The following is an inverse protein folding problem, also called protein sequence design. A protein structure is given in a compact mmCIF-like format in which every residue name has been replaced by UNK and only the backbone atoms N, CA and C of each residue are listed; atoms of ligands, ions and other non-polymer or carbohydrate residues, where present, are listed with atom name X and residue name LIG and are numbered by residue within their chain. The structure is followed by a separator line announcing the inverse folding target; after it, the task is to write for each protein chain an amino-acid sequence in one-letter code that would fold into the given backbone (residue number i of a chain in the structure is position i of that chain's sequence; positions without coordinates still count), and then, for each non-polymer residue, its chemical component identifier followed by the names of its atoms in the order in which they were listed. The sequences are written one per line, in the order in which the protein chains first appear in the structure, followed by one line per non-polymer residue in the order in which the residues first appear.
data_IF_034899784756
#
_entry.id   IF_034899784756
#
_cell.length_a   1.000
_cell.length_b   1.000
_cell.length_c   1.000
_cell.angle_alpha   90.00
_cell.angle_beta   90.00
_cell.angle_gamma   90.00
#
_symmetry.space_group_name_H-M   'P 1'
#
loop_
_entity.id
_entity.type
_entity.pdbx_description
1 polymer ?
#
# COMPACT_ATOMS: atom_id res chain seq x y z
N UNK A 1 18.89 24.67 0.74
CA UNK A 1 19.16 24.03 -0.41
C UNK A 1 19.56 22.21 -0.16
N UNK A 2 18.44 22.05 -0.35
CA UNK A 2 18.04 20.72 -0.12
C UNK A 2 18.63 19.86 -1.60
N UNK A 3 19.33 19.16 -1.61
CA UNK A 3 19.93 18.40 -2.95
C UNK A 3 19.06 17.42 -3.57
N UNK A 4 18.22 17.86 -4.78
CA UNK A 4 17.43 16.87 -5.35
C UNK A 4 17.13 15.45 -5.40
N UNK A 5 16.01 14.83 -5.28
CA UNK A 5 15.65 13.46 -4.71
C UNK A 5 16.60 12.34 -5.13
N UNK A 6 16.58 12.64 -6.84
CA UNK A 6 17.44 11.73 -7.74
C UNK A 6 19.16 11.86 -7.21
N UNK A 7 19.44 12.64 -6.94
CA UNK A 7 20.87 12.83 -6.31
C UNK A 7 20.70 11.74 -5.37
N UNK A 8 19.87 11.69 -4.45
CA UNK A 8 20.24 10.48 -3.20
C UNK A 8 20.15 9.26 -3.55
N UNK A 9 19.55 8.45 -4.72
CA UNK A 9 19.60 7.35 -4.94
C UNK A 9 20.98 6.46 -5.59
N UNK A 10 21.43 7.66 -5.73
CA UNK A 10 23.49 7.05 -6.32
C UNK A 10 23.92 6.56 -5.57
N UNK A 11 23.80 7.07 -4.30
CA UNK A 11 24.81 7.04 -2.96
C UNK A 11 24.55 6.06 -1.88
N UNK A 12 23.14 4.95 -2.47
CA UNK A 12 22.65 3.56 -1.45
C UNK A 12 22.94 2.44 -1.87
N UNK A 13 23.68 2.02 -0.79
CA UNK A 13 24.26 0.69 -1.34
C UNK A 13 23.10 -0.34 -2.32
N UNK A 14 24.07 -1.14 -3.29
CA UNK A 14 23.51 -2.21 -4.11
C UNK A 14 22.86 -3.34 -3.70
N UNK A 15 21.65 -3.03 -3.15
CA UNK A 15 20.77 -4.40 -2.67
C UNK A 15 20.46 -5.19 -3.50
N UNK A 16 20.15 -4.52 -4.45
CA UNK A 16 19.81 -5.30 -6.09
C UNK A 16 20.98 -6.81 -6.02
N UNK A 17 21.85 -5.73 -5.86
CA UNK A 17 22.79 -6.76 -6.26
C UNK A 17 23.00 -8.42 -5.69
N UNK A 18 22.55 -7.79 -3.97
CA UNK A 18 22.31 -8.97 -3.07
C UNK A 18 21.54 -9.92 -3.65
N UNK A 19 20.24 -9.67 -4.10
CA UNK A 19 18.88 -10.22 -4.47
C UNK A 19 19.15 -11.24 -5.68
N UNK A 20 20.19 -10.15 -6.86
CA UNK A 20 20.60 -11.09 -7.97
C UNK A 20 20.97 -12.07 -7.94
N UNK A 21 22.75 -11.85 -7.08
CA UNK A 21 23.10 -12.97 -6.37
C UNK A 21 22.29 -14.21 -5.73
N UNK A 22 21.48 -13.98 -5.43
CA UNK A 22 20.55 -15.28 -4.59
C UNK A 22 19.61 -16.02 -5.68
N UNK A 23 19.21 -14.42 -6.55
CA UNK A 23 18.28 -15.61 -7.38
C UNK A 23 19.29 -16.54 -8.67
N UNK A 24 20.47 -15.72 -8.85
CA UNK A 24 21.97 -16.82 -9.34
C UNK A 24 22.09 -17.95 -8.97
N UNK A 25 21.56 -18.38 -7.62
CA UNK A 25 21.59 -19.82 -7.30
C UNK A 25 20.40 -21.01 -8.02
N UNK A 26 19.43 -20.12 -8.62
CA UNK A 26 18.34 -21.12 -9.06
C UNK A 26 18.19 -20.50 -10.98
N UNK A 27 18.38 -19.63 -10.82
CA UNK A 27 18.33 -19.09 -11.94
C UNK A 27 19.48 -18.42 -12.12
N UNK A 28 20.29 -18.53 -13.80
CA UNK A 28 21.62 -17.71 -14.38
C UNK A 28 21.23 -16.20 -14.56
N UNK A 29 21.69 -15.56 -13.63
CA UNK A 29 22.38 -14.11 -13.50
C UNK A 29 23.71 -14.12 -14.00
N UNK A 30 23.79 -13.05 -15.64
CA UNK A 30 25.14 -12.86 -16.14
C UNK A 30 24.68 -10.89 -16.10
N UNK A 31 25.92 -10.72 -16.47
CA UNK A 31 26.48 -9.47 -16.69
C UNK A 31 26.60 -9.48 -18.57
N UNK A 32 25.63 -8.78 -18.52
CA UNK A 32 25.44 -8.46 -20.56
C UNK A 32 26.65 -7.71 -21.23
N UNK A 33 27.34 -6.77 -19.95
CA UNK A 33 28.39 -5.73 -20.44
C UNK A 33 29.36 -6.02 -19.83
N UNK A 34 30.79 -5.75 -19.87
CA UNK A 34 31.61 -4.88 -18.85
C UNK A 34 31.39 -4.25 -17.50
N UNK A 35 31.06 -4.83 -16.31
CA UNK A 35 30.92 -3.66 -15.27
C UNK A 35 31.98 -3.08 -14.46
N UNK A 36 31.91 -1.28 -15.30
CA UNK A 36 33.14 -0.74 -14.51
C UNK A 36 32.55 0.15 -13.21
N UNK A 37 33.00 0.56 -12.10
CA UNK A 37 32.99 1.65 -11.26
C UNK A 37 33.16 3.06 -12.16
N UNK A 38 32.35 4.02 -11.33
CA UNK A 38 32.65 5.50 -11.85
C UNK A 38 33.73 6.17 -12.10
N UNK A 39 35.12 5.64 -11.41
CA UNK A 39 36.75 5.93 -11.96
C UNK A 39 36.99 5.10 -13.19
N UNK A 40 36.57 4.33 -13.29
CA UNK A 40 36.53 3.50 -14.78
C UNK A 40 37.51 2.03 -14.54
N UNK A 41 37.35 1.80 -12.93
CA UNK A 41 38.27 0.56 -12.93
C UNK A 41 36.46 -0.72 -13.10
N UNK A 42 37.51 -1.48 -13.94
CA UNK A 42 36.72 -2.87 -14.19
C UNK A 42 36.55 -3.82 -12.86
N UNK A 43 35.33 -3.98 -12.88
CA UNK A 43 34.49 -4.86 -11.81
C UNK A 43 34.23 -6.36 -12.06
N UNK A 44 33.93 -6.29 -13.26
CA UNK A 44 33.34 -7.70 -13.75
C UNK A 44 33.70 -7.69 -15.14
N UNK A 45 34.14 -8.79 -15.99
CA UNK A 45 33.83 -8.36 -17.32
C UNK A 45 32.69 -9.23 -17.78
N UNK A 46 31.48 -8.72 -19.15
CA UNK A 46 30.81 -9.59 -19.86
C UNK A 46 31.04 -11.63 -19.81
N UNK A 47 29.62 -11.42 -19.05
CA UNK A 47 29.30 -13.17 -19.27
C UNK A 47 29.73 -13.75 -17.52
N UNK A 48 30.10 -12.43 -16.98
CA UNK A 48 30.06 -13.26 -15.65
C UNK A 48 29.18 -13.41 -14.85
N UNK A 49 28.92 -14.53 -13.51
CA UNK A 49 27.95 -14.65 -13.34
C UNK A 49 27.61 -13.71 -11.53
N UNK A 50 26.43 -13.50 -12.01
CA UNK A 50 26.91 -12.34 -10.36
C UNK A 50 26.26 -13.44 -9.24
N UNK A 51 27.47 -13.70 -8.82
CA UNK A 51 27.26 -14.43 -7.53
C UNK A 51 28.33 -13.64 -5.88
N UNK A 52 28.11 -14.04 -4.67
CA UNK A 52 27.80 -13.68 -3.63
C UNK A 52 29.26 -12.39 -3.46
N UNK A 53 30.35 -13.34 -3.96
CA UNK A 53 31.99 -12.46 -4.01
C UNK A 53 31.22 -11.19 -4.71
N UNK A 54 31.21 -11.66 -6.14
CA UNK A 54 30.72 -10.20 -7.25
C UNK A 54 29.86 -9.44 -6.78
N UNK A 55 28.46 -9.57 -5.72
CA UNK A 55 27.54 -9.06 -4.78
C UNK A 55 28.27 -7.89 -4.02
N UNK A 56 29.33 -8.86 -3.37
CA UNK A 56 29.88 -8.14 -2.57
C UNK A 56 30.86 -6.69 -3.06
N UNK A 57 31.54 -7.15 -4.09
CA UNK A 57 32.57 -6.17 -4.87
C UNK A 57 31.74 -5.10 -5.15
N UNK A 58 30.51 -5.32 -6.02
CA UNK A 58 29.75 -4.16 -6.69
C UNK A 58 29.21 -3.20 -5.62
N UNK A 59 28.84 -3.56 -4.26
CA UNK A 59 28.41 -3.13 -3.61
C UNK A 59 29.47 -1.93 -2.58
N UNK A 60 30.75 -2.47 -2.55
CA UNK A 60 31.72 -1.42 -2.19
C UNK A 60 32.30 -0.43 -3.65
N UNK A 61 31.40 -0.81 -4.77
CA UNK A 61 31.89 0.85 -5.24
C UNK A 61 30.73 1.39 -5.99
N UNK A 62 30.83 3.07 -6.35
CA UNK A 62 29.43 3.68 -7.14
C UNK A 62 30.00 3.23 -8.58
N UNK A 63 28.76 2.32 -9.25
CA UNK A 63 29.03 1.94 -10.68
C UNK A 63 28.48 3.14 -11.67
N UNK A 64 29.33 3.07 -12.89
CA UNK A 64 29.27 4.08 -13.67
C UNK A 64 28.10 3.58 -14.78
N UNK A 65 27.37 3.02 -14.72
CA UNK A 65 25.67 2.23 -15.24
C UNK A 65 24.79 1.77 -13.91
N UNK A 66 23.53 1.77 -13.65
CA UNK A 66 22.64 1.19 -13.09
C UNK A 66 22.96 -0.38 -13.14
N UNK A 67 23.24 -0.96 -12.15
CA UNK A 67 23.45 -2.22 -12.61
C UNK A 67 22.39 -3.45 -13.11
N UNK A 68 21.25 -2.59 -12.91
CA UNK A 68 19.72 -3.34 -13.42
C UNK A 68 20.07 -3.42 -15.02
N UNK A 69 20.60 -2.44 -15.19
CA UNK A 69 20.96 -1.92 -16.94
C UNK A 69 22.03 -3.45 -17.72
N UNK A 70 23.09 -3.80 -16.66
CA UNK A 70 23.95 -3.88 -16.79
C UNK A 70 24.16 -6.01 -16.85
N UNK A 71 23.01 -6.41 -15.91
CA UNK A 71 22.52 -7.64 -15.78
C UNK A 71 21.60 -8.38 -16.90
N UNK A 72 21.17 -9.40 -16.96
CA UNK A 72 20.12 -10.24 -17.63
C UNK A 72 19.80 -11.32 -16.64
N UNK A 73 18.91 -12.19 -16.64
CA UNK A 73 18.22 -13.14 -15.97
C UNK A 73 17.77 -14.24 -17.14
N UNK A 74 19.20 -14.90 -17.25
CA UNK A 74 18.48 -16.35 -17.83
C UNK A 74 17.51 -17.10 -17.43
N UNK A 75 16.55 -17.45 -18.39
CA UNK A 75 15.10 -17.92 -17.97
C UNK A 75 14.45 -17.54 -16.98
N UNK A 76 14.40 -16.35 -16.53
CA UNK A 76 13.15 -15.59 -15.89
C UNK A 76 11.93 -15.30 -16.32
N UNK A 77 10.95 -14.76 -15.48
CA UNK A 77 9.48 -14.83 -16.43
C UNK A 77 9.81 -14.06 -17.59
N UNK A 78 8.75 -14.45 -18.35
CA UNK A 78 8.36 -14.28 -19.59
C UNK A 78 6.98 -13.36 -19.76
N UNK A 79 6.53 -13.01 -20.35
CA UNK A 79 5.17 -12.32 -20.63
C UNK A 79 3.54 -13.40 -20.43
N UNK A 80 4.13 -14.66 -21.05
CA UNK A 80 3.13 -15.54 -21.09
C UNK A 80 3.34 -16.73 -19.33
N UNK A 81 4.26 -16.52 -18.76
CA UNK A 81 4.63 -17.06 -17.57
C UNK A 81 4.02 -16.16 -16.25
N UNK A 82 3.85 -14.93 -16.44
CA UNK A 82 3.35 -13.69 -15.96
C UNK A 82 1.52 -14.38 -15.98
N UNK A 83 1.39 -14.52 -17.11
CA UNK A 83 0.12 -14.45 -17.09
C UNK A 83 -0.52 -16.07 -16.25
N UNK A 84 0.30 -16.47 -16.42
CA UNK A 84 0.01 -18.29 -15.69
C UNK A 84 0.21 -17.87 -13.92
N UNK A 85 1.05 -16.75 -13.54
CA UNK A 85 1.18 -16.50 -11.97
C UNK A 85 -0.22 -16.09 -11.91
N UNK A 86 -0.77 -14.90 -12.99
CA UNK A 86 -1.93 -14.26 -13.01
C UNK A 86 -3.30 -15.32 -12.58
N UNK A 87 -3.32 -16.16 -13.10
CA UNK A 87 -4.65 -17.59 -13.04
C UNK A 87 -3.81 -18.27 -11.86
N UNK A 88 -2.40 -18.42 -11.08
CA UNK A 88 -2.66 -19.09 -10.00
C UNK A 88 -3.04 -18.07 -8.95
N UNK A 89 -2.78 -16.83 -8.94
CA UNK A 89 -3.14 -16.17 -8.03
C UNK A 89 -5.03 -15.97 -7.98
N UNK A 90 -5.83 -15.69 -9.17
CA UNK A 90 -7.07 -16.01 -9.10
C UNK A 90 -7.62 -17.63 -8.28
N UNK A 91 -6.85 -18.57 -8.48
CA UNK A 91 -7.16 -19.26 -8.19
C UNK A 91 -7.02 -19.85 -6.28
N UNK A 92 -5.87 -18.73 -5.64
CA UNK A 92 -5.99 -18.88 -4.61
C UNK A 92 -6.86 -17.36 -3.56
N UNK A 93 -7.36 -16.35 -4.45
CA UNK A 93 -7.99 -15.62 -4.61
C UNK A 93 -9.31 -15.99 -5.29
N UNK A 94 -9.99 -16.75 -4.90
CA UNK A 94 -11.26 -16.77 -5.47
C UNK A 94 -12.64 -15.51 -5.48
N UNK A 95 -12.32 -14.65 -4.46
CA UNK A 95 -13.24 -13.78 -4.35
C UNK A 95 -12.68 -12.60 -5.58
N UNK A 96 -11.38 -12.65 -5.67
CA UNK A 96 -10.81 -11.94 -6.85
C UNK A 96 -11.55 -12.38 -7.82
N UNK A 97 -11.54 -13.49 -8.36
CA UNK A 97 -11.78 -13.68 -9.01
C UNK A 97 -13.48 -14.27 -9.85
N UNK A 98 -14.20 -13.82 -8.58
CA UNK A 98 -14.92 -13.44 -8.84
C UNK A 98 -15.91 -11.65 -8.99
N UNK A 99 -14.46 -10.92 -8.33
CA UNK A 99 -14.80 -10.19 -9.43
C UNK A 99 -14.53 -9.35 -10.82
N UNK A 100 -13.45 -10.44 -11.28
CA UNK A 100 -13.53 -10.48 -12.60
C UNK A 100 -14.47 -11.02 -13.15
N UNK A 101 -14.94 -12.34 -12.91
CA UNK A 101 -16.33 -12.75 -13.27
C UNK A 101 -17.64 -12.23 -13.83
N UNK A 102 -17.56 -11.68 -12.31
CA UNK A 102 -18.59 -10.38 -12.58
C UNK A 102 -18.88 -9.50 -13.02
N UNK A 103 -17.90 -8.68 -14.16
CA UNK A 103 -17.71 -7.97 -14.97
C UNK A 103 -18.65 -8.23 -16.50
N UNK A 104 -19.07 -8.85 -16.53
CA UNK A 104 -20.18 -9.15 -17.72
C UNK A 104 -19.35 -8.42 -19.21
N UNK A 105 -18.42 -8.38 -19.46
CA UNK A 105 -17.25 -8.02 -19.83
C UNK A 105 -17.13 -8.73 -21.69
N UNK A 106 -17.35 -7.47 -22.79
CA UNK A 106 -17.07 -7.94 -23.87
C UNK A 106 -15.87 -8.15 -24.28
N UNK A 107 -14.80 -8.17 -23.32
CA UNK A 107 -13.71 -8.54 -23.46
C UNK A 107 -13.07 -9.02 -21.83
N UNK A 108 -12.15 -10.52 -21.83
CA UNK A 108 -11.29 -10.92 -20.90
C UNK A 108 -10.81 -10.09 -20.16
N UNK A 109 -9.55 -10.57 -19.11
CA UNK A 109 -8.82 -10.09 -18.18
C UNK A 109 -7.47 -9.87 -19.26
N UNK A 110 -7.69 -10.80 -20.14
CA UNK A 110 -5.86 -11.04 -21.35
C UNK A 110 -6.18 -10.02 -22.52
N UNK A 111 -7.63 -9.89 -22.91
CA UNK A 111 -8.48 -8.86 -23.85
C UNK A 111 -8.06 -7.48 -23.02
N UNK A 112 -8.42 -6.96 -22.06
CA UNK A 112 -8.39 -5.81 -21.53
C UNK A 112 -6.73 -5.35 -21.38
N UNK A 113 -5.34 -6.10 -21.45
CA UNK A 113 -4.24 -5.97 -21.08
C UNK A 113 -3.71 -6.27 -22.51
N UNK A 114 -4.24 -6.73 -23.90
CA UNK A 114 -3.73 -6.83 -24.87
C UNK A 114 -2.83 -5.80 -25.31
N UNK A 115 -1.79 -6.20 -25.95
CA UNK A 115 -0.59 -4.93 -26.47
C UNK A 115 0.27 -4.59 -25.31
N UNK A 116 0.01 -4.82 -24.28
CA UNK A 116 1.05 -4.19 -22.83
C UNK A 116 2.44 -5.43 -23.26
N UNK A 117 2.97 -4.67 -23.55
CA UNK A 117 4.32 -5.86 -23.53
C UNK A 117 5.46 -5.40 -22.71
N UNK A 118 6.10 -6.14 -21.67
CA UNK A 118 6.66 -6.40 -20.62
C UNK A 118 8.26 -6.27 -21.22
N UNK A 119 8.82 -5.23 -21.22
CA UNK A 119 10.09 -5.00 -21.34
C UNK A 119 11.25 -6.22 -20.55
N UNK A 120 12.66 -6.07 -21.07
CA UNK A 120 13.53 -6.99 -20.65
C UNK A 120 13.41 -6.37 -19.23
N UNK A 121 13.84 -4.88 -18.49
CA UNK A 121 14.13 -4.40 -17.37
C UNK A 121 12.40 -4.55 -16.22
N UNK A 122 11.68 -4.67 -17.08
CA UNK A 122 10.62 -5.30 -16.01
C UNK A 122 10.12 -6.82 -15.54
N UNK A 123 10.47 -7.89 -16.39
CA UNK A 123 10.69 -8.72 -16.42
C UNK A 123 11.49 -9.75 -15.62
N UNK A 124 12.74 -8.51 -15.50
CA UNK A 124 14.06 -8.72 -14.94
C UNK A 124 13.41 -8.07 -13.66
N UNK A 125 12.83 -7.81 -12.89
CA UNK A 125 12.70 -7.06 -11.95
C UNK A 125 11.57 -8.02 -11.21
N UNK A 126 10.48 -8.15 -12.36
CA UNK A 126 9.55 -9.05 -11.52
C UNK A 126 9.92 -10.39 -11.34
N UNK A 127 11.08 -10.72 -11.81
CA UNK A 127 11.89 -11.82 -11.72
C UNK A 127 12.34 -11.96 -10.84
N UNK A 128 13.18 -10.95 -10.05
CA UNK A 128 13.80 -10.95 -8.93
C UNK A 128 12.74 -10.62 -7.82
N UNK A 129 11.47 -10.09 -7.95
CA UNK A 129 10.63 -10.40 -7.09
C UNK A 129 9.62 -11.50 -6.51
N UNK A 130 9.70 -12.31 -7.75
CA UNK A 130 8.83 -13.53 -7.82
C UNK A 130 10.05 -14.61 -7.15
N UNK A 131 11.30 -14.50 -7.04
CA UNK A 131 11.98 -15.28 -6.20
C UNK A 131 12.67 -15.19 -4.91
N UNK A 132 12.41 -13.26 -4.69
CA UNK A 132 12.82 -12.92 -3.26
C UNK A 132 12.11 -12.59 -2.55
N UNK A 133 11.07 -11.97 -2.65
CA UNK A 133 9.68 -11.50 -1.94
C UNK A 133 8.36 -11.95 -2.99
N UNK A 134 7.83 -13.56 -2.77
CA UNK A 134 7.44 -13.90 -3.08
C UNK A 134 5.65 -13.52 -2.89
N UNK A 135 5.65 -12.78 -1.71
CA UNK A 135 4.25 -11.64 -0.94
C UNK A 135 4.15 -10.74 -1.39
N UNK A 136 5.60 -10.35 -2.41
CA UNK A 136 5.44 -8.73 -2.82
C UNK A 136 5.03 -8.99 -4.41
N UNK A 137 5.52 -9.82 -4.93
CA UNK A 137 5.05 -10.23 -6.03
C UNK A 137 3.54 -10.92 -6.49
N UNK A 138 2.63 -11.33 -5.33
CA UNK A 138 1.15 -11.81 -5.43
C UNK A 138 0.94 -10.67 -5.20
N UNK A 139 0.92 -9.75 -4.08
CA UNK A 139 0.89 -8.30 -4.12
C UNK A 139 0.31 -7.68 -5.43
N UNK A 140 1.42 -7.47 -6.43
CA UNK A 140 1.88 -6.75 -7.13
C UNK A 140 0.47 -7.48 -8.52
N UNK A 141 0.37 -8.59 -8.76
CA UNK A 141 -0.58 -9.33 -9.22
C UNK A 141 -1.91 -8.66 -8.78
N UNK A 142 -2.24 -9.16 -7.78
CA UNK A 142 -3.49 -8.79 -6.90
C UNK A 142 -3.87 -7.35 -7.53
N UNK A 143 -2.84 -6.10 -7.09
CA UNK A 143 -2.91 -4.98 -7.08
C UNK A 143 -3.55 -4.90 -8.70
N UNK A 144 -2.17 -4.98 -9.95
CA UNK A 144 -2.45 -5.10 -11.03
C UNK A 144 -4.03 -5.69 -11.51
N UNK A 145 -4.58 -6.71 -11.29
CA UNK A 145 -5.71 -6.85 -11.42
C UNK A 145 -7.11 -6.30 -10.63
N UNK A 146 -6.95 -5.65 -9.49
CA UNK A 146 -7.81 -4.83 -9.25
C UNK A 146 -8.04 -3.61 -9.83
N UNK A 147 -7.33 -3.08 -9.83
CA UNK A 147 -6.64 -1.51 -10.17
C UNK A 147 -7.34 -1.40 -11.85
N UNK A 148 -6.86 -2.65 -12.38
CA UNK A 148 -7.61 -3.14 -13.52
C UNK A 148 -8.76 -2.84 -13.77
N UNK A 149 -9.60 -3.71 -13.19
CA UNK A 149 -11.05 -3.83 -12.45
C UNK A 149 -11.62 -2.51 -12.40
N UNK A 150 -11.36 -1.57 -11.59
CA UNK A 150 -11.48 -0.42 -10.58
C UNK A 150 -11.86 0.33 -11.95
N UNK A 151 -10.80 0.49 -12.54
CA UNK A 151 -10.31 1.72 -13.96
C UNK A 151 -10.91 1.30 -15.15
N UNK A 152 -11.04 0.16 -15.34
CA UNK A 152 -12.85 -0.43 -16.51
C UNK A 152 -14.16 -0.18 -15.97
N UNK A 153 -14.28 -0.15 -14.58
CA UNK A 153 -15.88 -0.22 -14.33
C UNK A 153 -16.10 1.51 -13.95
N UNK A 154 -14.85 2.16 -14.02
CA UNK A 154 -14.73 3.51 -14.40
C UNK A 154 -15.08 4.14 -15.58
N UNK A 155 -15.12 3.19 -16.48
CA UNK A 155 -15.19 2.88 -18.39
C UNK A 155 -13.92 4.03 -18.41
N UNK A 156 -12.99 3.97 -18.22
CA UNK A 156 -11.37 4.54 -18.54
C UNK A 156 -11.13 3.97 -19.88
N UNK A 157 -10.11 4.95 -20.92
CA UNK A 157 -10.34 4.66 -22.45
C UNK A 157 -9.07 3.54 -21.95
N UNK A 158 -8.66 2.56 -23.13
CA UNK A 158 -8.10 0.85 -22.62
C UNK A 158 -6.39 1.72 -22.84
N UNK A 159 -6.19 2.45 -23.19
CA UNK A 159 -4.67 3.31 -22.42
C UNK A 159 -4.15 3.73 -21.11
N UNK A 160 -5.51 3.95 -20.58
CA UNK A 160 -5.41 3.96 -18.68
C UNK A 160 -5.39 2.66 -18.09
N UNK A 161 -6.36 1.40 -18.45
CA UNK A 161 -6.74 0.23 -18.25
C UNK A 161 -5.30 -0.26 -18.37
N UNK A 162 -4.58 -0.47 -19.09
CA UNK A 162 -3.03 -1.00 -19.34
C UNK A 162 -2.02 -0.14 -18.77
N UNK A 163 -2.67 1.19 -18.63
CA UNK A 163 -1.11 1.76 -17.88
C UNK A 163 -1.54 1.41 -16.02
N UNK A 164 -2.83 0.88 -15.37
CA UNK A 164 -3.27 0.66 -14.19
C UNK A 164 -2.99 -0.68 -14.43
N UNK A 165 -2.84 -1.64 -15.29
CA UNK A 165 -2.10 -3.38 -15.08
C UNK A 165 -0.50 -3.00 -14.84
N UNK A 166 -0.15 -2.38 -15.68
CA UNK A 166 1.27 -1.81 -15.50
C UNK A 166 1.68 -1.56 -14.29
N UNK A 167 1.20 -0.35 -13.80
CA UNK A 167 0.96 0.63 -12.84
C UNK A 167 1.06 -0.67 -11.50
N UNK A 168 0.05 -0.72 -11.59
CA UNK A 168 -0.34 -2.26 -9.94
C UNK A 168 0.88 -3.48 -10.53
N UNK A 169 1.53 -3.89 -11.15
CA UNK A 169 2.12 -4.89 -11.43
C UNK A 169 3.77 -4.53 -11.15
N UNK A 170 4.42 -2.74 -11.12
CA UNK A 170 5.87 -2.48 -10.75
C UNK A 170 5.38 -1.46 -9.96
N UNK A 171 4.35 -0.91 -9.12
CA UNK A 171 4.53 -0.21 -8.06
C UNK A 171 5.31 -0.35 -6.96
N UNK A 172 5.84 -1.04 -6.75
CA UNK A 172 6.64 -1.91 -5.42
C UNK A 172 7.57 -2.29 -6.22
N UNK A 173 8.50 -2.56 -6.67
CA UNK A 173 9.96 -3.11 -7.98
C UNK A 173 10.70 -2.52 -7.27
N UNK A 174 10.45 -1.39 -6.42
CA UNK A 174 11.48 -0.34 -6.03
C UNK A 174 12.23 -1.36 -4.59
N UNK A 175 11.50 -1.77 -3.82
CA UNK A 175 11.33 -2.10 -2.76
C UNK A 175 12.96 -3.42 -2.78
N UNK A 176 13.36 -3.88 -4.05
CA UNK A 176 14.35 -4.38 -3.92
C UNK A 176 15.59 -3.52 -4.30
N UNK A 177 15.64 -2.99 -3.85
CA UNK A 177 16.63 -1.89 -3.71
C UNK A 177 16.92 -1.43 -2.29
N UNK A 178 15.87 -1.54 -1.30
CA UNK A 178 15.33 -1.05 0.36
C UNK A 178 16.88 -2.21 0.74
N UNK A 179 16.89 -1.48 2.07
CA UNK A 179 17.81 -2.72 2.69
C UNK A 179 17.15 -3.79 3.22
N UNK A 180 17.09 -4.93 3.31
CA UNK A 180 16.10 -5.92 3.46
C UNK A 180 15.87 -5.89 5.30
N UNK A 181 17.31 -5.73 5.98
CA UNK A 181 17.05 -5.24 7.19
C UNK A 181 15.89 -4.78 8.15
N UNK A 182 16.27 -3.20 7.24
CA UNK A 182 14.63 -2.51 7.37
C UNK A 182 13.37 -3.02 7.35
N UNK A 183 13.27 -3.71 5.92
CA UNK A 183 11.68 -4.00 5.39
C UNK A 183 11.36 -5.13 6.22
N UNK A 184 12.50 -6.23 6.78
CA UNK A 184 11.93 -7.21 7.79
C UNK A 184 12.33 -6.66 9.20
N UNK A 185 12.19 -5.31 9.80
CA UNK A 185 12.32 -5.04 11.17
C UNK A 185 11.09 -5.15 11.44
N UNK A 186 11.03 -5.65 12.72
CA UNK A 186 9.57 -6.17 13.92
C UNK A 186 9.19 -4.84 14.57
N UNK A 187 10.85 -3.78 15.24
CA UNK A 187 10.53 -3.11 15.63
C UNK A 187 10.31 -2.14 15.65
N UNK A 188 9.90 -0.82 15.81
CA UNK A 188 9.68 0.55 15.49
C UNK A 188 10.36 1.13 14.80
N UNK A 189 10.46 1.48 13.53
CA UNK A 189 11.13 2.10 12.22
C UNK A 189 11.70 3.55 12.99
N UNK A 190 12.92 3.72 12.74
CA UNK A 190 13.34 5.18 12.75
C UNK A 190 12.98 5.93 12.02
N UNK A 191 12.78 7.59 11.78
CA UNK A 191 13.06 8.15 10.89
C UNK A 191 13.08 8.31 9.36
N UNK A 192 15.19 7.98 9.58
CA UNK A 192 15.71 7.48 8.54
C UNK A 192 15.33 6.22 8.23
N UNK A 193 14.77 4.93 8.52
CA UNK A 193 14.60 3.57 7.99
C UNK A 193 12.99 3.73 7.50
N UNK A 194 12.49 4.63 7.91
CA UNK A 194 10.79 5.14 7.53
C UNK A 194 10.93 5.68 6.07
N UNK A 195 11.92 6.93 6.11
CA UNK A 195 12.25 7.82 4.47
C UNK A 195 12.91 6.32 3.62
N UNK A 196 13.70 5.86 3.93
CA UNK A 196 14.28 4.61 3.25
C UNK A 196 13.58 3.82 2.36
N UNK A 197 12.45 3.72 3.79
CA UNK A 197 11.12 2.67 3.09
C UNK A 197 10.13 3.51 1.45
N UNK A 198 9.79 4.65 2.32
CA UNK A 198 9.10 5.51 1.29
C UNK A 198 9.95 5.91 -0.02
N UNK A 199 11.13 5.20 0.13
CA UNK A 199 11.89 5.94 -1.46
C UNK A 199 11.77 4.77 -2.52
N UNK A 200 11.34 3.23 -1.80
CA UNK A 200 10.70 2.55 -3.15
C UNK A 200 9.99 3.04 -4.01
N UNK A 201 9.16 3.80 -4.22
CA UNK A 201 7.99 4.67 -5.08
C UNK A 201 8.80 5.56 -5.95
N UNK A 202 9.84 5.67 -5.80
CA UNK A 202 10.95 6.88 -6.63
C UNK A 202 11.70 6.23 -7.21
N UNK A 203 12.10 4.59 -6.22
CA UNK A 203 12.99 4.07 -7.18
C UNK A 203 12.35 3.22 -8.16
N UNK A 204 10.61 2.82 -7.93
CA UNK A 204 10.13 2.30 -8.96
C UNK A 204 9.23 3.20 -9.90
N UNK A 205 9.27 4.57 -10.11
CA UNK A 205 8.90 5.42 -10.92
C UNK A 205 10.45 5.43 -11.94
N UNK A 206 11.75 5.84 -11.59
CA UNK A 206 12.80 5.59 -12.27
C UNK A 206 13.17 4.70 -12.76
N UNK A 207 12.29 3.61 -12.69
CA UNK A 207 12.78 1.71 -13.13
C UNK A 207 11.81 1.81 -14.47
N UNK A 208 10.08 2.55 -14.19
CA UNK A 208 9.79 2.65 -15.16
C UNK A 208 10.20 3.82 -16.58
N UNK A 209 10.63 5.05 -15.74
CA UNK A 209 11.26 6.19 -16.83
C UNK A 209 12.68 5.50 -17.54
N UNK A 210 13.54 4.07 -17.24
CA UNK A 210 14.56 4.04 -17.89
C UNK A 210 13.75 3.19 -19.11
N UNK A 211 12.71 2.45 -19.08
CA UNK A 211 11.91 1.87 -20.16
C UNK A 211 11.77 2.65 -21.20
N UNK A 212 11.01 3.80 -20.76
CA UNK A 212 10.71 5.10 -21.68
C UNK A 212 9.42 4.39 -22.49
N UNK A 213 9.50 5.12 -23.82
CA UNK A 213 8.18 4.48 -24.55
C UNK A 213 7.48 3.39 -24.81
N UNK A 214 8.22 2.16 -23.63
CA UNK A 214 7.43 0.58 -24.42
C UNK A 214 6.79 0.54 -23.23
N UNK A 215 6.62 1.74 -22.46
CA UNK A 215 5.55 1.36 -21.63
C UNK A 215 4.21 2.48 -21.48
N UNK A 216 3.06 1.81 -21.13
CA UNK A 216 1.91 2.88 -21.35
C UNK A 216 1.96 4.44 -20.37
N UNK A 217 1.97 6.03 -21.48
CA UNK A 217 2.33 7.22 -20.96
C UNK A 217 1.91 7.60 -19.59
N UNK A 218 1.36 7.02 -18.81
CA UNK A 218 0.16 6.89 -17.62
C UNK A 218 0.93 6.35 -16.37
N UNK A 219 1.83 5.32 -16.85
CA UNK A 219 2.01 4.07 -15.85
C UNK A 219 3.04 4.68 -14.66
N UNK A 220 3.87 5.62 -14.76
CA UNK A 220 4.72 6.60 -14.03
C UNK A 220 4.18 7.47 -12.74
N UNK A 221 2.55 7.69 -13.40
CA UNK A 221 1.67 8.60 -12.45
C UNK A 221 1.15 7.53 -11.63
N UNK A 222 1.23 6.43 -12.22
CA UNK A 222 0.12 5.14 -11.57
C UNK A 222 1.20 4.96 -10.43
N UNK A 223 2.32 4.40 -10.30
CA UNK A 223 3.12 4.42 -9.55
C UNK A 223 4.08 5.26 -8.65
N UNK A 224 4.03 6.55 -9.17
CA UNK A 224 4.85 7.63 -8.35
C UNK A 224 3.74 7.97 -7.23
N UNK A 225 1.83 7.94 -7.20
CA UNK A 225 0.74 8.04 -6.32
C UNK A 225 0.10 7.61 -5.70
N UNK A 226 0.79 6.15 -5.77
CA UNK A 226 -0.10 4.99 -5.23
C UNK A 226 -0.07 5.22 -3.55
N UNK A 227 0.79 5.92 -3.23
CA UNK A 227 1.09 6.31 -1.16
C UNK A 227 0.74 7.58 -1.16
N UNK A 228 0.30 8.51 -2.27
CA UNK A 228 -0.29 10.02 -2.18
C UNK A 228 -1.77 9.37 -1.64
N UNK A 229 -2.61 10.58 -1.34
CA UNK A 229 -3.46 10.86 -0.17
C UNK A 229 -4.33 12.20 -0.91
N UNK A 230 -5.48 12.01 -0.63
CA UNK A 230 -6.47 13.13 -0.94
C UNK A 230 -6.38 13.97 0.15
N UNK A 231 -6.21 13.60 1.12
CA UNK A 231 -5.98 14.42 2.65
C UNK A 231 -4.50 15.31 2.39
N UNK A 232 -3.38 14.92 1.74
CA UNK A 232 -2.00 14.86 1.58
C UNK A 232 -1.41 14.30 2.63
N UNK A 233 -2.07 13.02 3.58
CA UNK A 233 -1.36 12.31 4.40
C UNK A 233 0.11 11.66 3.80
N UNK A 234 -0.47 11.20 2.14
CA UNK A 234 0.89 10.37 1.37
C UNK A 234 1.60 10.79 1.73
N UNK A 235 2.79 10.32 0.46
CA UNK A 235 4.07 10.58 0.12
C UNK A 235 4.27 9.78 -1.26
N UNK A 236 5.18 10.37 -2.32
CA UNK A 236 6.43 10.94 -1.98
C UNK A 236 6.63 12.36 -1.88
N UNK A 237 5.23 13.54 -2.53
CA UNK A 237 5.19 14.79 -2.86
C UNK A 237 3.59 15.30 -1.72
N UNK A 238 3.20 14.84 -1.24
CA UNK A 238 2.15 14.96 -0.11
C UNK A 238 1.45 15.70 -0.43
N UNK A 239 0.81 15.19 -1.79
CA UNK A 239 -0.07 15.78 -2.73
C UNK A 239 -1.41 15.78 -2.06
N UNK A 240 -2.54 16.99 -1.92
CA UNK A 240 -3.86 16.92 -2.17
C UNK A 240 -4.59 16.31 -3.34
N UNK A 241 -5.76 15.83 -3.16
CA UNK A 241 -6.34 15.61 -3.88
C UNK A 241 -6.72 16.14 -5.35
N UNK A 242 -7.15 17.44 -5.42
CA UNK A 242 -7.06 18.47 -6.74
C UNK A 242 -5.71 18.09 -7.52
N UNK A 243 -4.53 17.49 -7.13
CA UNK A 243 -3.18 17.40 -8.08
C UNK A 243 -3.23 16.20 -8.31
N UNK A 244 -3.45 15.15 -7.97
CA UNK A 244 -3.69 13.60 -7.87
C UNK A 244 -4.26 13.12 -8.89
N UNK A 245 -3.68 11.77 -9.32
CA UNK A 245 -3.97 11.44 -10.59
C UNK A 245 -4.76 10.07 -10.32
N UNK A 246 -6.06 10.19 -10.82
CA UNK A 246 -6.78 8.59 -10.31
C UNK A 246 -6.73 6.90 -10.70
N UNK A 247 -5.50 7.10 -11.85
CA UNK A 247 -4.83 5.66 -11.57
C UNK A 247 -4.16 5.69 -10.47
N UNK A 248 -3.13 6.64 -9.99
CA UNK A 248 -2.35 6.29 -8.53
C UNK A 248 -3.23 5.90 -7.31
N UNK A 249 -4.89 6.74 -7.53
CA UNK A 249 -5.14 6.24 -6.71
C UNK A 249 -6.02 5.18 -6.45
N UNK A 250 -6.03 4.58 -8.11
CA UNK A 250 -6.69 3.15 -8.25
C UNK A 250 -6.02 2.59 -7.77
N UNK A 251 -4.49 2.12 -7.72
CA UNK A 251 -3.54 1.43 -7.45
C UNK A 251 -3.45 1.46 -5.52
N UNK A 252 -3.50 3.21 -5.18
CA UNK A 252 -3.44 2.83 -3.90
C UNK A 252 -4.76 2.18 -2.86
N UNK A 253 -6.01 2.26 -3.48
CA UNK A 253 -6.91 1.29 -2.67
C UNK A 253 -7.08 -0.22 -3.35
N UNK A 254 -6.38 -0.54 -4.17
CA UNK A 254 -6.01 -1.82 -4.21
C UNK A 254 -5.02 -2.50 -3.88
N UNK A 255 -4.25 -1.44 -3.30
CA UNK A 255 -3.03 -1.58 -2.48
C UNK A 255 -3.66 -2.17 -0.83
N UNK A 256 -4.40 -1.62 -0.68
CA UNK A 256 -5.03 -1.51 0.70
C UNK A 256 -6.22 -2.42 0.92
N UNK A 257 -6.25 -2.70 -0.54
CA UNK A 257 -7.59 -3.77 -0.16
C UNK A 257 -6.75 -4.99 -0.55
N UNK A 258 -5.36 -5.37 -0.25
CA UNK A 258 -4.67 -6.35 -0.69
C UNK A 258 -4.36 -6.53 0.79
N UNK A 259 -4.07 -5.40 1.78
CA UNK A 259 -3.36 -5.43 2.93
C UNK A 259 -4.44 -5.88 3.78
N UNK A 260 -5.88 -5.35 3.52
CA UNK A 260 -6.99 -5.54 4.43
C UNK A 260 -7.30 -7.07 3.81
N UNK A 261 -7.74 -8.10 3.18
CA UNK A 261 -7.32 -8.70 2.90
C UNK A 261 -6.52 -10.23 3.03
N UNK A 262 -5.35 -9.76 3.18
CA UNK A 262 -4.38 -10.77 3.77
C UNK A 262 -4.09 -10.78 5.38
N UNK A 263 -4.21 -9.63 5.85
CA UNK A 263 -3.48 -8.75 7.09
C UNK A 263 -4.45 -8.97 7.66
N UNK A 264 -6.04 -9.24 7.58
CA UNK A 264 -7.12 -9.24 8.84
C UNK A 264 -8.02 -10.64 8.21
N UNK A 265 -8.54 -9.91 6.78
CA UNK A 265 -10.04 -11.04 6.17
C UNK A 265 -9.64 -12.56 6.41
N UNK A 266 -8.45 -12.56 6.02
CA UNK A 266 -8.02 -14.44 5.88
C UNK A 266 -7.98 -14.92 7.12
N UNK A 267 -7.17 -13.95 8.14
CA UNK A 267 -7.37 -14.48 9.47
C UNK A 267 -9.13 -14.49 10.11
N UNK A 268 -9.55 -14.19 9.63
CA UNK A 268 -10.88 -14.24 10.30
C UNK A 268 -11.64 -14.98 9.13
N UNK A 269 -11.24 -15.51 8.51
CA UNK A 269 -11.52 -16.49 6.91
C UNK A 269 -13.01 -16.18 6.57
N UNK A 270 -12.89 -14.31 6.02
CA UNK A 270 -13.37 -14.06 5.44
C UNK A 270 -13.36 -13.69 4.02
N UNK A 271 -13.92 -12.96 3.46
CA UNK A 271 -13.92 -12.58 2.21
C UNK A 271 -13.90 -11.46 1.47
N UNK A 272 -13.14 -10.81 0.00
CA UNK A 272 -13.34 -9.66 -0.35
C UNK A 272 -15.04 -8.44 0.26
N UNK A 273 -16.11 -9.26 0.14
CA UNK A 273 -17.72 -8.33 0.10
C UNK A 273 -17.10 -8.44 1.26
N UNK A 274 -16.73 -9.12 2.83
CA UNK A 274 -16.26 -7.84 4.14
C UNK A 274 -15.99 -6.58 4.48
N UNK A 275 -15.27 -6.03 2.91
CA UNK A 275 -14.41 -4.88 2.71
C UNK A 275 -15.18 -3.89 2.82
N UNK A 276 -16.75 -3.61 2.77
CA UNK A 276 -17.49 -2.85 3.00
C UNK A 276 -17.02 -1.53 4.30
N UNK A 277 -16.86 -2.22 5.50
CA UNK A 277 -16.67 -1.19 6.55
C UNK A 277 -15.14 -0.45 6.12
N UNK A 278 -14.57 -1.04 5.40
CA UNK A 278 -12.99 -0.54 5.09
C UNK A 278 -13.46 0.49 4.07
N UNK A 279 -14.24 0.59 2.80
CA UNK A 279 -14.46 1.50 2.17
C UNK A 279 -15.55 2.51 2.65
N UNK A 280 -15.89 2.49 3.43
CA UNK A 280 -16.90 3.45 4.08
C UNK A 280 -16.00 4.49 5.22
N UNK A 281 -14.97 3.89 6.04
CA UNK A 281 -13.92 4.30 6.70
C UNK A 281 -12.55 5.26 5.98
N UNK A 282 -12.77 4.80 4.62
CA UNK A 282 -11.75 5.25 3.97
C UNK A 282 -12.03 6.41 2.56
N UNK A 283 -13.68 6.17 2.99
CA UNK A 283 -14.23 7.60 1.41
C UNK A 283 -13.70 8.41 1.21
N UNK A 284 -12.60 9.44 1.85
CA UNK A 284 -11.90 10.69 1.61
C UNK A 284 -11.04 10.28 1.69
N UNK A 285 -9.69 9.21 1.83
CA UNK A 285 -8.66 8.77 1.74
C UNK A 285 -8.32 9.11 0.06
N UNK A 286 -9.06 8.42 -0.87
CA UNK A 286 -9.02 8.19 -2.48
C UNK A 286 -9.94 8.59 -2.98
N UNK A 287 -10.23 9.27 -4.59
CA UNK A 287 -11.13 9.33 -4.53
C UNK A 287 -12.11 8.75 -4.66
N UNK A 288 -13.31 9.49 -4.44
CA UNK A 288 -14.89 8.75 -4.14
C UNK A 288 -15.21 7.73 -5.05
N UNK A 289 -14.88 8.06 -6.63
CA UNK A 289 -15.21 7.38 -7.55
C UNK A 289 -14.28 6.18 -7.71
N UNK A 290 -13.22 5.51 -7.30
CA UNK A 290 -12.66 4.29 -6.99
C UNK A 290 -13.47 3.65 -5.72
N UNK A 291 -13.99 3.91 -4.80
CA UNK A 291 -14.61 3.69 -3.92
C UNK A 291 -16.07 2.89 -4.48
N UNK A 292 -15.97 3.67 -5.12
CA UNK A 292 -17.57 3.84 -5.94
C UNK A 292 -17.61 2.47 -6.66
N UNK A 293 -16.59 2.45 -7.97
CA UNK A 293 -16.30 1.59 -8.66
C UNK A 293 -15.72 0.19 -8.12
N UNK A 294 -15.29 0.29 -7.03
CA UNK A 294 -15.00 -1.56 -6.00
C UNK A 294 -16.41 -1.31 -5.30
N UNK A 295 -17.50 -0.98 -4.74
CA UNK A 295 -18.51 -1.36 -4.53
C UNK A 295 -19.14 -2.02 -5.65
N UNK A 296 -19.78 -1.52 -6.90
CA UNK A 296 -19.98 -1.96 -8.24
C UNK A 296 -19.22 -3.06 -8.62
N UNK A 297 -17.82 -3.59 -8.34
CA UNK A 297 -17.19 -4.65 -8.58
C UNK A 297 -18.16 -5.81 -7.39
N UNK A 298 -18.06 -5.34 -6.26
CA UNK A 298 -18.39 -6.07 -5.08
C UNK A 298 -19.94 -6.59 -5.97
N UNK A 299 -20.92 -5.54 -5.69
CA UNK A 299 -21.81 -5.95 -6.17
C UNK A 299 -22.55 -6.66 -7.77
N UNK A 300 -21.83 -6.57 -8.61
CA UNK A 300 -21.54 -7.65 -9.92
C UNK A 300 -21.53 -8.94 -9.42
N UNK A 301 -20.02 -9.35 -8.81
CA UNK A 301 -19.30 -10.60 -7.89
C UNK A 301 -20.54 -11.45 -7.73
N UNK A 302 -21.65 -10.79 -7.27
CA UNK A 302 -22.11 -11.65 -6.37
C UNK A 302 -21.97 -12.31 -5.20
N UNK A 303 -20.66 -11.39 -4.52
CA UNK A 303 -20.12 -12.34 -3.52
C UNK A 303 -21.36 -11.91 -1.94
N UNK A 304 -21.23 -12.67 -1.08
CA UNK A 304 -22.05 -12.61 -0.20
C UNK A 304 -20.84 -12.74 0.73
N UNK A 305 -20.61 -11.19 2.10
CA UNK A 305 -20.31 -11.21 3.51
C UNK A 305 -20.54 -12.92 3.89
N UNK A 306 -19.41 -12.96 4.35
CA UNK A 306 -19.20 -14.35 5.36
C UNK A 306 -19.45 -13.48 7.05
N UNK A 307 -19.78 -14.18 7.40
CA UNK A 307 -19.56 -13.79 9.31
C UNK A 307 -18.58 -14.55 10.13
N UNK A 308 -18.58 -14.05 11.10
CA UNK A 308 -17.32 -14.66 12.17
C UNK A 308 -17.47 -14.17 13.54
N UNK A 309 -17.33 -14.60 14.39
CA UNK A 309 -17.50 -14.19 15.71
C UNK A 309 -15.71 -14.17 15.98
N UNK A 310 -15.04 -12.59 16.17
CA UNK A 310 -13.71 -13.37 16.89
C UNK A 310 -13.47 -13.34 18.56
N UNK A 311 -15.05 -12.98 19.41
CA UNK A 311 -14.81 -13.08 20.90
C UNK A 311 -15.62 -14.45 21.39
N UNK A 312 -15.47 -15.91 20.57
CA UNK A 312 -16.20 -17.08 20.92
C UNK A 312 -17.78 -17.11 20.94
N UNK A 313 -18.19 -15.77 21.57
CA UNK A 313 -19.44 -15.82 21.96
C UNK A 313 -20.29 -14.21 21.39
N UNK A 314 -21.60 -14.46 21.41
CA UNK A 314 -22.19 -13.43 20.64
C UNK A 314 -21.96 -11.91 22.33
N UNK A 315 -22.71 -12.35 23.24
CA UNK A 315 -22.68 -11.25 24.30
C UNK A 315 -21.00 -11.03 24.44
N UNK A 316 -20.03 -11.73 24.60
CA UNK A 316 -18.40 -11.84 24.49
C UNK A 316 -18.28 -10.55 23.28
N UNK A 317 -18.77 -11.12 22.12
CA UNK A 317 -18.49 -10.21 21.15
C UNK A 317 -19.08 -8.29 21.18
N UNK A 318 -20.24 -8.19 21.57
CA UNK A 318 -20.72 -7.16 21.49
C UNK A 318 -20.14 -6.50 22.69
N UNK A 319 -19.54 -7.09 23.94
CA UNK A 319 -19.26 -6.66 25.28
C UNK A 319 -17.36 -6.17 24.93
N UNK A 320 -17.36 -6.50 23.96
CA UNK A 320 -15.53 -6.40 23.28
C UNK A 320 -15.91 -4.78 22.27
N UNK A 321 -16.75 -5.27 21.41
CA UNK A 321 -17.28 -4.04 20.62
C UNK A 321 -17.32 -3.06 21.56
N UNK A 322 -18.05 -2.54 22.53
CA UNK A 322 -18.32 -1.67 23.64
C UNK A 322 -17.21 -1.16 23.80
N UNK A 323 -16.56 -1.85 24.72
CA UNK A 323 -15.44 -1.66 25.44
C UNK A 323 -14.56 -0.79 24.29
N UNK A 324 -14.46 -1.53 22.87
CA UNK A 324 -13.60 -0.90 22.68
C UNK A 324 -14.15 0.80 21.59
N UNK A 325 -15.13 0.88 21.45
CA UNK A 325 -15.72 2.10 21.38
C UNK A 325 -15.58 3.07 22.15
N UNK A 326 -15.93 2.26 23.38
CA UNK A 326 -15.47 3.87 24.91
C UNK A 326 -14.24 3.95 24.77
N UNK A 327 -13.46 3.09 24.44
CA UNK A 327 -11.70 3.88 24.45
C UNK A 327 -11.60 4.43 22.97
N UNK A 328 -11.95 4.35 22.39
CA UNK A 328 -11.98 5.33 21.21
C UNK A 328 -12.68 6.74 21.43
N UNK A 329 -14.01 6.46 22.07
CA UNK A 329 -14.76 7.79 22.72
C UNK A 329 -13.79 9.06 22.24
N UNK A 330 -12.87 9.25 23.38
CA UNK A 330 -12.10 10.02 23.52
C UNK A 330 -11.14 10.60 22.76
N UNK A 331 -10.85 9.62 21.38
CA UNK A 331 -10.21 10.12 20.04
C UNK A 331 -10.85 11.40 19.46
N UNK A 332 -12.01 11.24 19.44
CA UNK A 332 -12.98 12.37 18.95
C UNK A 332 -12.26 14.03 19.19
N UNK A 333 -12.45 14.63 20.48
CA UNK A 333 -11.53 15.08 21.12
C UNK A 333 -10.66 16.04 20.76
N UNK A 334 -9.43 14.66 20.82
CA UNK A 334 -8.14 15.35 20.34
C UNK A 334 -7.96 15.48 19.08
N UNK A 335 -8.87 14.62 18.41
CA UNK A 335 -9.18 15.14 16.63
C UNK A 335 -9.13 16.56 16.29
N UNK A 336 -10.60 17.12 17.67
CA UNK A 336 -10.60 18.41 17.38
C UNK A 336 -9.96 19.51 18.07
N UNK A 337 -8.85 19.50 18.73
CA UNK A 337 -7.86 19.99 19.68
C UNK A 337 -6.78 19.86 18.64
N UNK A 338 -6.32 18.82 17.41
CA UNK A 338 -5.55 19.08 16.46
C UNK A 338 -5.76 19.70 15.27
N UNK A 339 -7.09 19.62 14.87
CA UNK A 339 -8.16 20.75 14.26
C UNK A 339 -7.96 22.14 14.32
N UNK A 340 -7.99 22.37 15.98
CA UNK A 340 -8.20 23.94 16.09
C UNK A 340 -6.67 24.29 15.75
N UNK A 341 -5.74 23.68 16.53
CA UNK A 341 -4.39 23.80 16.40
C UNK A 341 -4.00 24.26 15.41
N UNK A 342 -4.01 23.40 14.10
CA UNK A 342 -3.65 23.51 12.92
C UNK A 342 -4.33 24.77 12.20
N UNK A 343 -5.84 25.31 12.74
CA UNK A 343 -6.40 25.93 11.61
C UNK A 343 -5.51 27.63 12.39
N UNK A 344 -4.84 27.65 13.37
CA UNK A 344 -4.29 28.78 14.27
C UNK A 344 -2.59 28.58 13.41
N UNK A 345 -2.30 27.71 13.12
CA UNK A 345 -1.06 27.38 12.71
C UNK A 345 -0.69 27.39 11.20
N UNK A 346 0.39 28.30 11.43
CA UNK A 346 0.98 28.00 9.98
C UNK A 346 2.19 26.78 9.63
N UNK A 347 1.30 25.92 9.14
CA UNK A 347 2.26 24.79 8.24
C UNK A 347 2.98 24.71 7.18
N UNK A 348 4.06 23.90 7.65
CA UNK A 348 5.08 23.88 6.49
C UNK A 348 4.51 22.72 5.09
N UNK A 349 5.29 23.05 4.30
CA UNK A 349 4.58 22.30 3.26
C UNK A 349 5.24 20.89 3.40
N UNK A 350 4.44 19.78 3.49
CA UNK A 350 4.05 18.49 3.68
C UNK A 350 3.62 18.42 5.25
N UNK A 351 3.08 19.01 5.92
CA UNK A 351 2.32 19.09 6.78
C UNK A 351 0.72 19.39 6.81
N UNK A 352 0.46 20.07 5.45
CA UNK A 352 -1.53 20.44 5.59
C UNK A 352 -2.37 18.92 5.96
N UNK A 353 -1.47 17.71 6.11
CA UNK A 353 -2.37 16.53 6.32
C UNK A 353 -2.92 16.80 8.23
N UNK A 354 -2.13 17.76 8.77
CA UNK A 354 -2.27 18.03 10.01
C UNK A 354 -4.08 18.54 10.88
N UNK A 355 -4.12 19.42 9.17
CA UNK A 355 -5.63 19.79 9.51
C UNK A 355 -6.43 18.70 8.72
N UNK A 356 -6.08 18.09 7.41
CA UNK A 356 -7.25 17.48 6.83
C UNK A 356 -7.37 15.96 7.26
N UNK A 357 -6.14 15.46 7.62
CA UNK A 357 -6.57 14.20 8.15
C UNK A 357 -7.35 13.47 9.27
N UNK A 358 -7.79 14.56 10.54
CA UNK A 358 -8.29 14.48 11.30
C UNK A 358 -9.87 14.83 10.84
N UNK A 359 -9.89 16.30 9.81
CA UNK A 359 -11.26 16.42 9.20
C UNK A 359 -11.77 15.12 8.65
N UNK A 360 -11.26 14.74 7.70
CA UNK A 360 -11.23 12.69 7.24
C UNK A 360 -12.10 12.08 7.72
N UNK A 361 -10.91 11.63 9.29
CA UNK A 361 -11.54 10.49 10.02
C UNK A 361 -12.90 11.08 10.83
N UNK A 362 -13.21 12.31 11.43
CA UNK A 362 -13.84 12.51 12.26
C UNK A 362 -15.11 12.30 11.23
N UNK A 363 -15.32 12.65 9.66
CA UNK A 363 -16.24 12.80 9.25
C UNK A 363 -16.34 11.41 8.49
N UNK A 364 -15.86 10.77 8.47
CA UNK A 364 -15.06 9.36 8.79
C UNK A 364 -16.20 8.44 9.71
N UNK A 365 -15.69 8.76 10.80
CA UNK A 365 -16.81 8.30 12.44
C UNK A 365 -17.93 8.86 12.28
N UNK A 366 -18.36 10.02 12.16
CA UNK A 366 -19.57 10.68 12.38
C UNK A 366 -20.59 10.19 11.05
N UNK A 367 -20.10 9.90 9.98
CA UNK A 367 -21.11 9.55 8.82
C UNK A 367 -21.26 7.50 9.01
N UNK A 368 -20.43 6.98 9.67
CA UNK A 368 -20.59 5.45 10.20
C UNK A 368 -21.72 5.32 11.65
N UNK A 369 -21.73 6.11 12.41
CA UNK A 369 -21.63 6.61 13.41
C UNK A 369 -21.16 5.15 14.67
N UNK A 370 -20.28 5.14 14.12
CA UNK A 370 -19.24 3.92 15.02
C UNK A 370 -18.78 4.31 16.53
N UNK A 371 -19.33 5.48 16.41
CA UNK A 371 -18.50 6.25 18.40
C UNK A 371 -19.89 6.65 18.89
N UNK A 372 -21.31 6.51 18.00
CA UNK A 372 -22.37 7.26 18.38
C UNK A 372 -22.71 6.86 19.60
N UNK A 373 -23.26 7.69 20.30
CA UNK A 373 -24.18 6.99 21.86
C UNK A 373 -25.23 6.32 21.90
N UNK A 374 -26.23 6.56 20.89
CA UNK A 374 -27.55 5.46 20.56
C UNK A 374 -26.83 4.17 20.01
N UNK A 375 -25.93 4.22 19.00
CA UNK A 375 -24.92 3.01 18.48
C UNK A 375 -24.78 1.97 19.85
N UNK A 376 -23.70 2.65 20.56
CA UNK A 376 -23.16 2.07 22.14
C UNK A 376 -24.73 1.19 23.05
N UNK A 377 -25.16 2.85 22.76
CA UNK A 377 -26.82 2.09 23.91
C UNK A 377 -27.18 0.55 22.99
N UNK A 378 -27.30 0.56 21.76
CA UNK A 378 -27.64 -0.29 21.11
C UNK A 378 -26.68 -1.68 21.01
N UNK A 379 -25.59 -1.79 20.73
CA UNK A 379 -24.73 -2.73 21.22
C UNK A 379 -24.96 -3.27 22.68
N UNK A 380 -25.22 -2.51 23.57
CA UNK A 380 -25.12 -2.79 24.85
C UNK A 380 -26.39 -3.45 25.19
N UNK A 381 -27.31 -3.41 24.37
CA UNK A 381 -29.16 -3.61 24.68
C UNK A 381 -29.35 -5.22 23.85
N UNK A 382 -28.36 -5.15 22.50
CA UNK A 382 -28.66 -6.26 21.73
C UNK A 382 -27.30 -7.28 22.19
N UNK A 383 -26.43 -7.30 23.27
CA UNK A 383 -25.88 -8.43 23.82
C UNK A 383 -26.30 -9.97 24.18
N UNK A 384 -27.84 -9.65 24.70
CA UNK A 384 -28.58 -10.78 25.02
C UNK A 384 -29.37 -11.96 23.25
N UNK A 385 -29.51 -11.17 22.76
CA UNK A 385 -30.03 -11.51 21.35
C UNK A 385 -28.98 -12.59 20.77
N UNK A 386 -29.47 -13.63 20.09
CA UNK A 386 -28.84 -14.29 19.47
C UNK A 386 -28.94 -14.53 17.98
N UNK A 387 -29.65 -13.64 16.99
CA UNK A 387 -29.98 -13.35 15.74
C UNK A 387 -28.67 -13.20 15.32
N UNK A 388 -28.56 -14.06 13.61
CA UNK A 388 -27.53 -13.87 12.86
C UNK A 388 -27.48 -12.54 12.47
N UNK A 389 -28.40 -11.62 12.52
CA UNK A 389 -28.20 -9.95 11.81
C UNK A 389 -27.47 -9.51 13.22
N UNK A 390 -27.86 -9.78 14.32
CA UNK A 390 -26.85 -8.81 15.31
C UNK A 390 -25.23 -9.53 15.05
N UNK A 391 -24.93 -10.64 14.75
CA UNK A 391 -23.46 -10.76 14.79
C UNK A 391 -22.66 -10.16 13.61
N UNK A 392 -23.79 -9.83 12.44
CA UNK A 392 -22.89 -9.36 11.08
C UNK A 392 -22.97 -7.84 11.36
N UNK A 393 -23.60 -7.67 12.18
CA UNK A 393 -23.45 -5.58 12.26
C UNK A 393 -22.43 -5.72 13.17
N UNK A 394 -22.12 -6.50 14.51
CA UNK A 394 -21.36 -6.62 15.27
C UNK A 394 -19.75 -6.63 14.62
N UNK A 395 -19.66 -7.43 13.31
CA UNK A 395 -18.64 -8.04 12.37
C UNK A 395 -18.59 -6.84 11.83
N UNK A 396 -19.47 -5.78 11.51
CA UNK A 396 -19.24 -4.17 10.32
C UNK A 396 -19.01 -3.56 10.99
N UNK A 397 -19.45 -3.55 12.49
CA UNK A 397 -18.51 -2.21 13.12
C UNK A 397 -16.79 -3.15 13.97
N UNK A 398 -17.33 -4.04 14.09
CA UNK A 398 -15.29 -4.28 14.17
C UNK A 398 -14.78 -4.32 13.25
N UNK A 399 -15.07 -4.60 12.21
CA UNK A 399 -13.70 -4.25 10.87
C UNK A 399 -13.60 -2.19 10.70
N UNK A 400 -14.96 -1.55 11.16
CA UNK A 400 -14.48 -0.27 11.34
C UNK A 400 -13.86 0.29 11.84
N UNK A 401 -13.79 -0.59 13.52
CA UNK A 401 -12.70 0.00 14.22
C UNK A 401 -11.64 -0.47 14.45
N UNK A 402 -11.55 -1.86 13.64
CA UNK A 402 -9.95 -1.84 12.95
C UNK A 402 -9.18 -1.27 11.97
N UNK A 403 -10.21 -0.76 11.04
CA UNK A 403 -9.80 0.31 10.48
C UNK A 403 -9.54 1.56 11.13
N UNK A 404 -10.14 1.98 11.50
CA UNK A 404 -9.95 3.39 12.46
C UNK A 404 -8.74 3.28 13.39
N UNK A 405 -8.08 2.06 13.59
CA UNK A 405 -7.38 2.19 14.61
C UNK A 405 -5.89 2.22 13.80
N UNK A 406 -6.48 1.58 12.62
CA UNK A 406 -5.37 1.87 11.40
C UNK A 406 -4.80 3.15 10.67
N UNK A 407 -6.05 3.93 10.72
CA UNK A 407 -5.93 5.39 10.29
C UNK A 407 -5.27 6.22 11.15
N UNK A 408 -5.53 6.23 12.54
CA UNK A 408 -4.84 6.44 13.75
C UNK A 408 -3.37 6.04 14.04
N UNK A 409 -2.99 4.88 14.12
CA UNK A 409 -1.95 5.49 13.51
C UNK A 409 -1.02 5.61 12.97
N UNK A 410 -1.65 5.25 11.89
CA UNK A 410 -0.69 6.67 10.41
C UNK A 410 -0.80 7.77 10.53
N UNK A 411 -2.13 8.62 11.65
CA UNK A 411 -1.92 9.78 11.85
C UNK A 411 -1.14 9.85 13.07
N UNK A 412 -1.16 9.08 14.10
CA UNK A 412 0.59 8.91 15.17
C UNK A 412 1.53 9.37 14.40
N UNK A 413 2.26 8.64 13.02
CA UNK A 413 3.70 8.35 12.82
C UNK A 413 3.72 10.00 11.79
N UNK A 414 2.51 10.79 11.34
CA UNK A 414 2.51 11.69 10.75
C UNK A 414 3.07 13.23 12.21
N UNK A 415 1.95 12.81 13.39
CA UNK A 415 2.42 13.94 14.36
C UNK A 415 3.62 13.57 14.90
N UNK A 416 4.38 12.04 15.21
CA UNK A 416 5.41 11.77 15.29
C UNK A 416 6.73 12.50 14.83
N UNK A 417 6.14 12.35 13.10
CA UNK A 417 6.96 13.06 12.11
C UNK A 417 7.39 14.46 12.56
N UNK A 418 6.04 15.53 12.70
CA UNK A 418 6.08 16.62 12.79
C UNK A 418 7.16 17.04 13.99
N UNK A 419 6.66 16.45 15.32
CA UNK A 419 7.46 16.26 15.83
C UNK A 419 9.44 16.29 15.63
N UNK A 420 9.29 15.74 15.25
CA UNK A 420 11.00 15.26 14.58
C UNK A 420 11.42 16.34 13.68
N UNK A 421 10.39 16.85 13.31
CA UNK A 421 11.51 17.95 11.65
C UNK A 421 10.87 18.99 12.23
N UNK A 422 10.53 19.62 13.31
CA UNK A 422 9.98 20.80 14.07
C UNK A 422 10.90 21.19 14.99
N UNK A 423 10.85 22.66 14.91
CA UNK A 423 11.91 22.92 16.40
C UNK A 423 10.65 22.82 17.84
N UNK A 424 11.32 22.77 18.80
CA UNK A 424 10.46 22.63 20.28
C UNK A 424 9.98 23.95 20.44
N UNK A 425 8.65 23.92 20.14
CA UNK A 425 7.74 26.06 20.22
C UNK A 425 6.88 24.78 21.35
N UNK A 426 5.77 26.02 21.14
CA UNK A 426 4.71 25.69 22.03
C UNK A 426 3.65 24.93 20.94
N UNK A 427 3.53 24.73 19.99
CA UNK A 427 3.08 24.03 18.94
C UNK A 427 3.56 22.69 18.47
N UNK A 428 5.17 22.52 18.99
CA UNK A 428 5.80 21.52 19.31
C UNK A 428 4.74 20.22 20.49
N UNK A 429 4.94 20.93 21.45
CA UNK A 429 4.57 20.52 22.95
C UNK A 429 2.91 20.43 22.78
N UNK A 430 2.32 20.58 21.97
CA UNK A 430 1.01 20.40 21.69
C UNK A 430 0.91 19.07 20.87
N UNK A 431 1.15 19.47 19.81
CA UNK A 431 1.50 18.43 18.50
C UNK A 431 1.75 16.07 19.73
N UNK A 432 3.12 16.94 20.34
CA UNK A 432 3.80 15.73 20.73
C UNK A 432 2.83 15.13 21.83
N UNK A 433 1.64 15.84 22.89
CA UNK A 433 0.52 15.45 23.77
C UNK A 433 -0.77 15.25 22.99
N UNK A 434 -0.86 15.19 21.52
CA UNK A 434 -1.73 15.08 21.23
C UNK A 434 -1.10 12.99 20.59
N UNK A 435 0.01 13.00 20.33
CA UNK A 435 0.11 11.41 19.83
C UNK A 435 0.41 10.96 20.97
N UNK A 436 0.72 11.28 22.43
CA UNK A 436 0.67 10.59 23.11
C UNK A 436 -0.79 10.25 23.60
N UNK A 437 -1.83 10.93 23.69
CA UNK A 437 -2.78 10.53 24.00
C UNK A 437 -3.95 9.87 22.82
N UNK A 438 -3.53 10.10 21.19
CA UNK A 438 -3.89 9.45 20.88
C UNK A 438 -3.35 7.98 20.75
N UNK A 439 -2.12 7.83 21.52
CA UNK A 439 -1.35 6.03 21.78
C UNK A 439 -2.11 5.58 22.96
N UNK A 440 -2.42 6.47 23.56
CA UNK A 440 -2.92 5.91 24.41
C UNK A 440 -4.39 5.55 25.07
N UNK A 441 -5.07 6.16 23.85
CA UNK A 441 -6.35 5.32 23.73
C UNK A 441 -6.51 4.10 21.98
N UNK A 442 -5.53 3.98 21.77
CA UNK A 442 -5.31 2.81 20.72
C UNK A 442 -4.65 1.70 21.77
N UNK A 443 -3.73 1.90 22.60
CA UNK A 443 -3.30 0.86 23.64
C UNK A 443 -4.21 0.40 24.38
N UNK A 444 -5.15 1.31 25.14
CA UNK A 444 -6.52 0.77 25.82
C UNK A 444 -7.80 -0.51 24.80
N UNK A 445 -7.85 -0.28 23.36
CA UNK A 445 -8.62 -1.10 22.56
C UNK A 445 -7.49 -2.24 22.48
N UNK A 446 -6.33 -2.35 22.92
CA UNK A 446 -5.54 -3.73 22.72
C UNK A 446 -5.54 -4.59 23.77
N UNK A 447 -5.82 -3.74 25.12
CA UNK A 447 -6.25 -4.67 26.16
C UNK A 447 -7.75 -5.00 26.10
N UNK A 448 -8.69 -4.86 25.03
CA UNK A 448 -9.60 -5.28 25.22
C UNK A 448 -9.47 -7.76 24.71
N UNK A 449 -8.74 -7.94 24.31
CA UNK A 449 -8.16 -9.27 23.66
C UNK A 449 -8.00 -10.23 25.20
#
# INVERSE_FOLDING_TARGET
MDAHPEQRLEDQPQHYADHLSQVNATTEVVSIEDIYNDRGMLIARKGTRINESLSKKIRQHRLAKPLHSLVDINKGLTEQSVMDEFHKLWALFPDLKALLDGMEMEEDFEGMVLGVRLPRLILQNLTVLFHRKPHLFEQSLFVATLATLIVQALKRPPSEVRAAYLGGLVHDIGFLHIDPAILEKEDELTMAEWRAIQSHVIVSKLLVEEVGSAVPPLTNLAVIEHHERCDASGYPAFMSGARLHLLGQSIGISDGLYHLRTGLLDKLDLNLANAVPFLQMNSGTHFYENHKAVRILLTRARLKPETCNPFGSIAAFGAGVAKRSRALAGVIDVLLEVQSLASRTELKRGYACLARTPSRILRAVHASGVLGEAYLAWLENSLNDSEAGVQDELLNVYLMQEELLAQLRDFVQILNRYVMDEPETGVFVQVKDFSNKLQEHIAAVAEVY
#
